data_IF_925212241991
#
_entry.id   IF_925212241991
#
_cell.length_a   1.000
_cell.length_b   1.000
_cell.length_c   1.000
_cell.angle_alpha   90.00
_cell.angle_beta   90.00
_cell.angle_gamma   90.00
#
_symmetry.space_group_name_H-M   'P 1'
#
loop_
_entity.id
_entity.type
_entity.pdbx_description
1 polymer ?
#
# COMPACT_ATOMS: atom_id res chain seq x y z
N UNK A 1 -90.06 -140.21 2.61
CA UNK A 1 -89.58 -140.30 1.80
C UNK A 1 -88.55 -139.28 0.86
N UNK A 2 -87.59 -139.49 1.37
CA UNK A 2 -86.32 -138.92 0.58
C UNK A 2 -86.20 -138.13 -0.34
N UNK A 3 -84.48 -136.85 -0.39
CA UNK A 3 -83.47 -136.61 0.03
C UNK A 3 -82.84 -135.77 -0.39
N UNK A 4 -82.01 -135.23 -0.02
CA UNK A 4 -80.86 -133.79 0.18
C UNK A 4 -80.17 -134.18 -1.33
N UNK A 5 -79.30 -133.36 -1.76
CA UNK A 5 -79.20 -132.30 -1.40
C UNK A 5 -78.70 -130.72 -2.12
N UNK A 6 -78.91 -129.68 -2.26
CA UNK A 6 -78.01 -128.55 -3.06
C UNK A 6 -77.56 -127.82 -2.00
N UNK A 7 -76.57 -127.58 -1.50
CA UNK A 7 -75.25 -126.54 -0.72
C UNK A 7 -74.57 -125.99 -1.50
N UNK A 8 -74.42 -126.45 -2.87
CA UNK A 8 -73.30 -125.83 -3.57
C UNK A 8 -73.37 -124.67 -4.79
N UNK A 9 -74.43 -123.99 -4.58
CA UNK A 9 -74.70 -122.75 -5.81
C UNK A 9 -73.81 -121.40 -4.77
N UNK A 10 -74.16 -120.89 -3.68
CA UNK A 10 -73.77 -119.70 -2.69
C UNK A 10 -71.98 -120.01 -2.81
N UNK A 11 -71.36 -121.00 -2.47
CA UNK A 11 -70.00 -120.74 -2.32
C UNK A 11 -69.12 -120.33 -3.58
N UNK A 12 -69.56 -120.96 -4.62
CA UNK A 12 -69.08 -120.65 -6.23
C UNK A 12 -69.20 -119.02 -6.33
N UNK A 13 -70.35 -118.82 -6.47
CA UNK A 13 -70.40 -117.38 -6.14
C UNK A 13 -69.18 -116.32 -4.95
N UNK A 14 -69.63 -117.28 -3.78
CA UNK A 14 -68.40 -115.86 -3.11
C UNK A 14 -67.27 -116.23 -3.69
N UNK A 15 -66.55 -117.33 -4.36
CA UNK A 15 -65.03 -117.12 -4.70
C UNK A 15 -64.97 -116.62 -5.97
N UNK A 16 -66.07 -116.21 -6.50
CA UNK A 16 -65.97 -115.59 -8.10
C UNK A 16 -66.14 -114.01 -7.59
N UNK A 17 -66.32 -113.57 -6.89
CA UNK A 17 -66.58 -112.58 -6.11
C UNK A 17 -65.31 -111.48 -5.63
N UNK A 18 -64.92 -112.71 -4.79
CA UNK A 18 -63.54 -112.88 -3.93
C UNK A 18 -62.13 -112.25 -4.78
N UNK A 19 -62.34 -113.16 -6.14
CA UNK A 19 -61.06 -113.11 -7.19
C UNK A 19 -61.04 -112.14 -8.03
N UNK A 20 -62.53 -111.64 -8.31
CA UNK A 20 -62.46 -110.34 -8.93
C UNK A 20 -62.31 -108.93 -7.88
N UNK A 21 -62.19 -109.09 -6.93
CA UNK A 21 -62.13 -108.38 -5.82
C UNK A 21 -60.35 -108.25 -5.33
N UNK A 22 -60.19 -109.54 -5.46
CA UNK A 22 -58.10 -109.67 -5.11
C UNK A 22 -57.87 -108.92 -6.50
N UNK A 23 -58.16 -108.84 -7.99
CA UNK A 23 -57.30 -108.53 -9.22
C UNK A 23 -57.73 -106.79 -9.04
N UNK A 24 -59.05 -106.41 -8.95
CA UNK A 24 -59.04 -104.96 -8.47
C UNK A 24 -58.01 -104.37 -7.02
N UNK A 25 -57.58 -105.01 -6.25
CA UNK A 25 -56.73 -104.45 -5.30
C UNK A 25 -55.34 -104.93 -6.16
N UNK A 26 -54.85 -106.29 -6.45
CA UNK A 26 -54.03 -105.79 -7.43
C UNK A 26 -53.61 -104.80 -8.21
N UNK A 27 -54.39 -104.63 -9.48
CA UNK A 27 -54.68 -103.44 -10.00
C UNK A 27 -54.30 -101.86 -9.10
N UNK A 28 -55.18 -102.03 -7.78
CA UNK A 28 -55.05 -100.37 -7.29
C UNK A 28 -53.71 -100.48 -6.58
N UNK A 29 -53.14 -101.78 -6.25
CA UNK A 29 -51.67 -101.74 -5.55
C UNK A 29 -50.63 -101.65 -6.68
N UNK A 30 -50.86 -101.92 -7.53
CA UNK A 30 -49.69 -101.56 -8.91
C UNK A 30 -49.53 -100.26 -9.26
N UNK A 31 -50.78 -99.67 -9.19
CA UNK A 31 -51.00 -98.10 -9.84
C UNK A 31 -50.68 -97.35 -8.32
N UNK A 32 -50.59 -97.32 -7.07
CA UNK A 32 -49.86 -97.41 -5.58
C UNK A 32 -49.10 -97.05 -6.03
N UNK A 33 -47.90 -98.82 -6.26
CA UNK A 33 -46.75 -98.72 -6.35
C UNK A 33 -45.78 -97.47 -7.47
N UNK A 34 -46.50 -97.29 -8.56
CA UNK A 34 -46.49 -96.90 -10.05
C UNK A 34 -46.05 -94.89 -8.94
N UNK A 35 -46.99 -94.64 -8.24
CA UNK A 35 -47.29 -93.62 -7.60
C UNK A 35 -46.25 -93.42 -6.26
N UNK A 36 -45.62 -94.41 -5.82
CA UNK A 36 -44.90 -94.18 -4.83
C UNK A 36 -43.54 -93.84 -5.73
N UNK A 37 -43.56 -94.60 -6.20
CA UNK A 37 -42.12 -94.81 -7.05
C UNK A 37 -42.05 -93.15 -7.57
N UNK A 38 -42.75 -92.85 -8.18
CA UNK A 38 -42.93 -91.73 -9.19
C UNK A 38 -42.57 -90.14 -7.92
N UNK A 39 -43.33 -90.54 -6.94
CA UNK A 39 -43.03 -89.60 -5.79
C UNK A 39 -41.77 -89.63 -5.17
N UNK A 40 -40.98 -91.11 -4.99
CA UNK A 40 -39.86 -91.32 -3.94
C UNK A 40 -38.58 -90.27 -5.21
N UNK A 41 -38.81 -90.60 -6.56
CA UNK A 41 -37.81 -89.84 -7.50
C UNK A 41 -38.02 -88.24 -7.68
N UNK A 42 -39.22 -88.04 -7.36
CA UNK A 42 -39.35 -86.32 -7.14
C UNK A 42 -39.20 -85.80 -5.60
N UNK A 43 -38.84 -86.69 -4.59
CA UNK A 43 -38.49 -86.38 -3.56
C UNK A 43 -37.08 -86.49 -3.63
N UNK A 44 -36.15 -87.24 -4.13
CA UNK A 44 -34.75 -87.90 -4.12
C UNK A 44 -34.37 -86.19 -5.13
N UNK A 45 -34.85 -85.79 -6.42
CA UNK A 45 -34.74 -84.88 -7.36
C UNK A 45 -34.48 -83.21 -6.44
N UNK A 46 -35.83 -83.33 -5.81
CA UNK A 46 -35.94 -82.28 -4.20
C UNK A 46 -34.98 -81.68 -3.61
N UNK A 47 -34.48 -83.12 -3.36
CA UNK A 47 -33.53 -83.34 -2.05
C UNK A 47 -32.00 -82.77 -2.67
N UNK A 48 -31.60 -83.41 -4.01
CA UNK A 48 -30.80 -82.69 -4.88
C UNK A 48 -30.44 -81.12 -4.65
N UNK A 49 -31.97 -80.52 -5.19
CA UNK A 49 -31.96 -79.02 -5.73
C UNK A 49 -31.58 -78.09 -4.10
N UNK A 50 -32.76 -78.79 -2.79
CA UNK A 50 -31.95 -78.13 -1.76
C UNK A 50 -30.34 -78.26 -1.27
N UNK A 51 -30.23 -79.18 -1.47
CA UNK A 51 -28.51 -79.41 -1.43
C UNK A 51 -27.45 -78.74 -2.35
N UNK A 52 -28.34 -78.89 -3.43
CA UNK A 52 -27.47 -77.44 -4.20
C UNK A 52 -27.64 -76.24 -3.95
N UNK A 53 -29.05 -75.74 -3.56
CA UNK A 53 -29.34 -74.48 -2.94
C UNK A 53 -28.61 -73.62 -1.96
N UNK A 54 -28.80 -74.72 -1.02
CA UNK A 54 -27.41 -74.75 0.23
C UNK A 54 -26.23 -74.53 0.05
N UNK A 55 -25.55 -75.29 -1.41
CA UNK A 55 -24.42 -75.04 -1.24
C UNK A 55 -23.89 -73.76 -2.13
N UNK A 56 -24.34 -73.47 -2.39
CA UNK A 56 -24.53 -72.02 -3.66
C UNK A 56 -24.90 -71.25 -2.89
N UNK A 57 -25.69 -71.03 -1.87
CA UNK A 57 -26.41 -69.84 -0.71
C UNK A 57 -24.82 -69.71 0.01
N UNK A 58 -23.97 -70.66 0.80
CA UNK A 58 -22.95 -70.85 1.95
C UNK A 58 -21.85 -70.06 1.27
N UNK A 59 -21.35 -70.78 -0.27
CA UNK A 59 -20.37 -70.17 -1.16
C UNK A 59 -20.22 -68.82 -1.82
N UNK A 60 -21.12 -68.44 -2.06
CA UNK A 60 -21.79 -66.43 -2.10
C UNK A 60 -21.94 -65.59 -0.99
N UNK A 61 -22.73 -66.60 0.63
CA UNK A 61 -22.18 -65.53 1.16
C UNK A 61 -20.88 -65.46 1.86
N UNK A 62 -19.96 -66.71 1.75
CA UNK A 62 -18.69 -66.72 2.34
C UNK A 62 -17.70 -65.50 1.73
N UNK A 63 -17.76 -65.75 -0.14
CA UNK A 63 -17.14 -65.13 -1.22
C UNK A 63 -17.63 -63.44 -0.66
N UNK A 64 -18.61 -63.20 -0.62
CA UNK A 64 -19.15 -62.08 -0.33
C UNK A 64 -18.72 -61.37 0.85
N UNK A 65 -18.73 -62.10 2.02
CA UNK A 65 -18.09 -61.84 3.35
C UNK A 65 -16.48 -61.96 3.63
N UNK A 66 -15.74 -62.37 2.61
CA UNK A 66 -14.25 -62.23 2.84
C UNK A 66 -14.00 -61.13 1.74
N UNK A 67 -14.53 -60.64 0.69
CA UNK A 67 -14.63 -59.16 0.12
C UNK A 67 -14.86 -58.29 1.08
N UNK A 68 -15.72 -58.06 1.64
CA UNK A 68 -16.13 -57.36 2.67
C UNK A 68 -15.39 -57.06 3.90
N UNK A 69 -14.84 -58.11 4.23
CA UNK A 69 -13.57 -57.80 5.02
C UNK A 69 -12.50 -57.35 4.06
N UNK A 70 -11.81 -57.81 3.41
CA UNK A 70 -10.92 -57.31 2.85
C UNK A 70 -10.94 -55.93 2.44
N UNK A 71 -12.31 -55.22 1.95
CA UNK A 71 -12.53 -53.81 2.37
C UNK A 71 -12.32 -53.04 3.49
N UNK A 72 -12.74 -53.95 4.08
CA UNK A 72 -12.79 -53.16 5.57
C UNK A 72 -11.80 -53.08 6.58
N UNK A 73 -10.46 -53.76 6.28
CA UNK A 73 -9.07 -53.58 6.54
C UNK A 73 -8.04 -52.78 5.57
N UNK A 74 -8.85 -52.57 4.42
CA UNK A 74 -8.42 -51.76 3.22
C UNK A 74 -8.66 -49.93 4.05
N UNK A 75 -9.72 -49.76 4.26
CA UNK A 75 -10.50 -48.51 4.70
C UNK A 75 -9.55 -48.35 6.22
N UNK A 76 -9.35 -49.58 7.27
CA UNK A 76 -9.05 -49.27 8.40
C UNK A 76 -7.46 -48.56 8.20
N UNK A 77 -6.82 -49.43 6.91
CA UNK A 77 -5.47 -48.25 6.80
C UNK A 77 -5.63 -46.95 6.35
N UNK A 78 -6.44 -46.93 5.84
CA UNK A 78 -6.66 -45.64 5.39
C UNK A 78 -7.01 -44.53 6.30
N UNK A 79 -7.57 -45.10 7.23
CA UNK A 79 -8.46 -43.97 8.55
C UNK A 79 -6.57 -43.87 9.34
N UNK A 80 -6.18 -45.26 9.89
CA UNK A 80 -5.34 -44.99 10.18
C UNK A 80 -3.96 -44.14 9.75
N UNK A 81 -3.79 -44.46 8.26
CA UNK A 81 -2.63 -43.25 7.68
C UNK A 81 -3.69 -41.75 7.57
N UNK A 82 -4.81 -41.33 7.63
CA UNK A 82 -5.45 -39.96 7.32
C UNK A 82 -5.03 -39.30 8.95
N UNK A 83 -5.12 -40.15 9.75
CA UNK A 83 -5.28 -39.73 11.48
C UNK A 83 -3.72 -39.49 11.58
N UNK A 84 -2.62 -40.30 11.29
CA UNK A 84 -1.13 -39.81 11.28
C UNK A 84 -0.94 -38.48 10.92
N UNK A 85 -1.66 -38.16 9.66
CA UNK A 85 -1.80 -36.96 8.60
C UNK A 85 -1.97 -35.48 9.36
N UNK A 86 -3.28 -35.88 9.79
CA UNK A 86 -3.95 -34.84 10.41
C UNK A 86 -3.51 -34.22 11.72
N UNK A 87 -2.14 -35.56 12.40
CA UNK A 87 -1.77 -34.88 13.67
C UNK A 87 -0.04 -34.42 13.27
N UNK A 88 0.20 -34.66 12.24
CA UNK A 88 1.54 -33.73 11.64
C UNK A 88 1.49 -32.18 11.08
N UNK A 89 -0.15 -32.56 10.79
CA UNK A 89 -0.45 -31.25 10.24
C UNK A 89 -1.29 -29.99 11.13
N UNK A 90 -1.62 -30.38 12.83
CA UNK A 90 -1.93 -29.71 13.66
C UNK A 90 -0.45 -29.48 14.35
N UNK A 91 0.37 -29.86 14.56
CA UNK A 91 1.61 -29.65 14.62
C UNK A 91 2.77 -28.71 14.08
N UNK A 92 2.43 -29.01 12.75
CA UNK A 92 2.99 -27.92 11.76
C UNK A 92 2.05 -26.76 11.83
N UNK A 93 0.56 -26.46 12.04
CA UNK A 93 -0.68 -25.67 12.34
C UNK A 93 0.24 -24.91 13.83
N UNK A 94 0.75 -25.18 14.88
CA UNK A 94 1.28 -24.69 15.77
C UNK A 94 1.94 -24.20 16.04
N UNK A 95 3.03 -24.62 14.98
CA UNK A 95 4.69 -23.98 14.89
C UNK A 95 4.68 -22.81 14.07
N UNK A 96 3.85 -22.94 12.93
CA UNK A 96 3.26 -21.54 12.14
C UNK A 96 2.72 -20.57 12.78
N UNK A 97 1.85 -21.42 13.88
CA UNK A 97 0.63 -19.88 14.09
C UNK A 97 1.97 -19.08 15.63
N UNK A 98 2.65 -20.12 16.60
CA UNK A 98 3.53 -19.42 16.82
C UNK A 98 4.46 -18.68 16.41
N UNK A 99 5.27 -19.11 15.28
CA UNK A 99 6.20 -18.18 14.38
C UNK A 99 5.15 -16.87 13.62
N UNK A 100 4.24 -16.63 13.63
CA UNK A 100 3.13 -15.92 13.58
C UNK A 100 2.70 -14.83 14.59
N UNK A 101 2.36 -15.72 15.57
CA UNK A 101 2.52 -14.39 16.86
C UNK A 101 3.59 -13.84 17.17
N UNK A 102 4.99 -14.50 17.17
CA UNK A 102 6.18 -13.62 17.23
C UNK A 102 6.88 -12.55 16.20
N UNK A 103 6.34 -12.63 14.96
CA UNK A 103 6.46 -11.50 14.01
C UNK A 103 5.45 -10.60 13.91
N UNK A 104 4.25 -10.97 14.48
CA UNK A 104 3.58 -9.89 14.88
C UNK A 104 4.04 -8.54 16.20
N UNK A 105 4.71 -9.40 16.99
CA UNK A 105 5.05 -9.11 18.01
C UNK A 105 6.04 -8.18 18.01
N UNK A 106 7.28 -8.63 16.53
CA UNK A 106 8.26 -7.70 16.04
C UNK A 106 7.48 -6.66 15.76
N UNK A 107 6.88 -6.76 14.71
CA UNK A 107 5.98 -5.55 14.01
C UNK A 107 5.40 -4.92 14.49
N UNK A 108 5.01 -4.70 15.78
CA UNK A 108 4.72 -3.77 16.88
C UNK A 108 5.14 -3.22 17.38
N UNK A 109 6.51 -3.83 17.91
CA UNK A 109 7.71 -3.43 18.31
C UNK A 109 8.58 -2.44 17.74
N UNK A 110 8.44 -2.74 16.20
CA UNK A 110 9.08 -1.95 15.14
C UNK A 110 8.51 -0.96 14.88
N UNK A 111 6.76 -0.83 15.22
CA UNK A 111 6.03 -0.07 15.03
C UNK A 111 6.11 1.32 15.89
N UNK A 112 6.24 0.70 17.28
CA UNK A 112 6.77 1.89 18.46
C UNK A 112 7.96 2.46 18.28
N UNK A 113 8.70 1.90 17.50
CA UNK A 113 10.23 2.48 17.67
C UNK A 113 10.07 3.37 16.80
N UNK A 114 9.34 2.99 15.71
CA UNK A 114 8.93 4.08 14.32
C UNK A 114 8.01 5.64 14.78
N UNK A 115 7.57 5.33 15.43
CA UNK A 115 7.01 6.39 16.31
C UNK A 115 7.43 7.39 17.41
N UNK A 116 8.33 6.73 17.97
CA UNK A 116 9.37 7.41 18.89
C UNK A 116 9.95 8.26 17.82
N UNK A 117 10.69 7.51 16.99
CA UNK A 117 11.53 8.27 15.75
C UNK A 117 11.14 9.49 15.16
N UNK A 118 9.88 9.11 14.36
CA UNK A 118 9.23 10.14 14.28
C UNK A 118 8.88 11.49 15.05
N UNK A 119 8.46 11.34 15.96
CA UNK A 119 8.10 12.66 17.06
C UNK A 119 9.56 12.91 17.23
N UNK A 120 10.60 12.14 17.76
CA UNK A 120 12.00 13.23 17.82
C UNK A 120 12.12 13.93 16.34
N UNK A 121 11.95 13.72 15.39
CA UNK A 121 12.40 14.34 14.15
C UNK A 121 11.34 15.45 13.88
N UNK A 122 10.08 15.59 14.01
CA UNK A 122 9.11 16.53 14.46
C UNK A 122 9.54 17.43 15.54
N UNK A 123 9.83 17.14 16.48
CA UNK A 123 10.87 17.79 17.68
C UNK A 123 11.84 18.52 17.09
N UNK A 124 12.35 17.81 16.30
CA UNK A 124 13.90 18.46 16.16
C UNK A 124 13.57 19.78 14.82
N UNK A 125 12.36 19.00 14.19
CA UNK A 125 12.12 19.95 12.74
C UNK A 125 11.53 21.47 14.03
N UNK A 126 10.67 21.38 14.65
CA UNK A 126 9.84 22.51 15.33
C UNK A 126 11.69 22.92 15.93
N UNK A 127 12.29 22.66 16.63
CA UNK A 127 13.69 23.58 17.21
C UNK A 127 14.00 24.34 15.85
N UNK A 128 14.22 23.54 14.74
CA UNK A 128 15.24 24.20 13.52
C UNK A 128 14.10 25.58 13.26
N UNK A 129 12.76 25.34 13.39
CA UNK A 129 11.78 26.36 12.32
C UNK A 129 12.01 27.68 13.32
N UNK A 130 12.25 27.48 15.10
CA UNK A 130 12.28 28.34 16.20
C UNK A 130 13.56 29.27 15.57
N UNK A 131 14.60 28.65 15.43
CA UNK A 131 16.45 28.65 14.99
C UNK A 131 16.10 29.90 14.15
N UNK A 132 15.32 29.51 12.81
CA UNK A 132 15.50 30.12 11.27
C UNK A 132 14.40 31.43 11.81
N UNK A 133 13.18 31.59 12.67
CA UNK A 133 12.69 32.57 12.60
C UNK A 133 13.26 33.63 13.79
N UNK A 134 14.26 33.00 14.45
CA UNK A 134 15.15 34.18 15.39
C UNK A 134 15.57 34.72 14.47
N UNK A 135 16.54 34.02 13.69
CA UNK A 135 17.57 34.49 12.72
C UNK A 135 17.12 35.05 11.46
N UNK A 136 15.98 35.23 11.50
CA UNK A 136 15.52 36.66 10.14
C UNK A 136 14.91 37.49 11.02
N UNK A 137 14.47 37.71 11.97
CA UNK A 137 14.16 38.75 13.30
C UNK A 137 15.49 39.82 12.80
N UNK A 138 16.53 38.65 13.09
CA UNK A 138 17.59 39.59 14.06
C UNK A 138 18.41 39.95 12.21
N UNK A 139 18.22 39.12 10.96
CA UNK A 139 18.51 39.79 10.26
C UNK A 139 17.46 41.32 9.60
N UNK A 140 16.69 41.02 9.51
CA UNK A 140 16.03 42.11 9.70
C UNK A 140 15.95 43.48 10.65
N UNK A 141 16.09 43.18 11.96
CA UNK A 141 16.35 44.21 12.43
C UNK A 141 18.01 45.01 12.38
N UNK A 142 18.86 44.03 11.79
CA UNK A 142 20.13 44.59 11.29
C UNK A 142 20.05 45.30 10.16
N UNK A 143 19.15 45.24 9.27
CA UNK A 143 18.87 45.92 7.99
C UNK A 143 18.59 47.09 8.57
N UNK A 144 17.43 47.27 9.34
CA UNK A 144 16.67 48.31 9.76
C UNK A 144 17.75 49.46 10.31
N UNK A 145 18.30 49.17 10.83
CA UNK A 145 19.68 49.36 11.69
C UNK A 145 20.68 50.27 11.26
N UNK A 146 21.06 49.50 9.81
CA UNK A 146 22.04 49.69 8.60
C UNK A 146 21.05 50.48 7.75
N UNK A 147 19.52 50.70 7.64
CA UNK A 147 19.30 51.73 6.70
C UNK A 147 18.92 53.27 7.71
N UNK A 148 18.81 52.71 8.80
CA UNK A 148 18.50 54.27 9.70
C UNK A 148 19.80 54.55 10.31
N UNK A 149 20.81 54.25 9.96
CA UNK A 149 22.21 54.37 10.46
C UNK A 149 22.67 55.29 9.04
N UNK A 150 22.44 54.89 7.64
CA UNK A 150 22.71 55.42 6.70
C UNK A 150 22.29 56.59 6.07
N UNK A 151 20.56 56.35 6.27
CA UNK A 151 19.93 57.84 6.24
C UNK A 151 20.09 58.85 7.31
N UNK A 152 20.47 58.41 8.29
CA UNK A 152 20.76 59.43 9.57
C UNK A 152 22.07 60.38 8.99
N UNK A 153 23.00 59.03 8.57
CA UNK A 153 24.25 59.83 8.12
C UNK A 153 24.37 60.67 6.79
N UNK A 154 23.27 60.03 6.05
CA UNK A 154 22.80 61.31 4.84
C UNK A 154 22.40 62.42 5.26
N UNK A 155 21.60 62.49 5.83
CA UNK A 155 20.81 63.78 6.47
C UNK A 155 21.88 64.42 7.31
N UNK A 156 22.46 64.06 8.02
CA UNK A 156 23.39 64.91 8.55
C UNK A 156 24.86 65.51 7.71
N UNK A 157 24.91 64.87 6.62
CA UNK A 157 25.64 65.13 5.12
C UNK A 157 25.18 66.11 4.78
N UNK A 158 23.66 66.04 4.75
CA UNK A 158 23.13 66.88 4.19
C UNK A 158 22.59 68.39 4.84
N UNK A 159 22.58 68.24 5.77
CA UNK A 159 21.88 69.60 7.32
C UNK A 159 23.74 69.95 7.20
N UNK A 160 24.75 69.34 7.11
CA UNK A 160 26.04 69.57 7.71
C UNK A 160 27.06 70.22 6.67
N UNK A 161 26.71 69.61 5.57
CA UNK A 161 27.70 70.24 3.80
C UNK A 161 28.32 71.56 3.94
N UNK A 162 27.71 72.63 4.94
CA UNK A 162 28.37 73.66 5.04
C UNK A 162 28.03 74.79 6.31
N UNK A 163 27.43 73.63 7.50
CA UNK A 163 27.32 74.34 8.75
C UNK A 163 28.22 73.68 9.76
N UNK A 164 28.84 72.43 9.71
CA UNK A 164 29.59 72.09 10.83
C UNK A 164 30.36 72.94 11.38
N UNK A 165 30.63 73.81 12.62
CA UNK A 165 31.83 74.57 13.15
C UNK A 165 33.04 74.20 13.12
N UNK A 166 34.40 74.92 12.42
CA UNK A 166 35.68 74.29 12.37
C UNK A 166 35.90 73.13 13.36
N UNK A 167 35.73 73.75 14.78
CA UNK A 167 35.43 72.77 15.93
C UNK A 167 34.88 71.45 16.33
N UNK A 168 33.79 71.59 15.68
CA UNK A 168 32.98 69.90 15.81
C UNK A 168 33.21 69.38 14.39
N UNK A 169 33.61 69.65 13.22
CA UNK A 169 34.23 69.11 12.03
C UNK A 169 35.05 68.35 12.74
N UNK A 170 36.40 68.91 13.71
CA UNK A 170 37.75 68.79 14.21
C UNK A 170 37.26 67.25 15.36
N UNK A 171 36.20 67.61 16.23
CA UNK A 171 36.09 66.63 17.20
C UNK A 171 35.41 65.17 16.21
N UNK A 172 34.27 65.69 15.51
CA UNK A 172 34.14 64.21 14.30
C UNK A 172 35.20 63.63 14.13
N UNK A 173 36.26 64.11 13.36
CA UNK A 173 37.43 63.56 13.06
C UNK A 173 37.92 62.60 13.82
N UNK A 174 38.02 63.74 14.96
CA UNK A 174 38.68 62.77 16.26
C UNK A 174 38.04 61.34 16.87
N UNK A 175 36.74 61.79 16.95
CA UNK A 175 36.30 60.68 17.36
C UNK A 175 36.19 59.58 16.66
N UNK A 176 35.57 59.90 15.19
CA UNK A 176 36.04 58.69 14.22
C UNK A 176 37.47 57.73 14.28
N UNK A 177 38.00 58.76 14.52
CA UNK A 177 39.73 58.11 14.72
C UNK A 177 40.07 57.26 16.02
N UNK A 178 39.13 57.69 16.76
CA UNK A 178 39.01 56.79 18.18
C UNK A 178 38.46 55.56 18.13
N UNK A 179 37.37 55.78 17.51
CA UNK A 179 36.44 54.61 17.03
C UNK A 179 37.15 53.73 16.01
N UNK A 180 38.05 54.42 15.35
CA UNK A 180 38.96 53.08 14.22
C UNK A 180 39.81 52.68 15.13
N UNK A 181 40.66 53.48 15.91
CA UNK A 181 41.52 52.61 16.40
C UNK A 181 41.09 51.79 17.61
N UNK A 182 40.20 52.32 18.15
CA UNK A 182 38.99 50.79 19.18
C UNK A 182 38.68 49.52 17.97
N UNK A 183 38.63 49.71 16.89
CA UNK A 183 38.00 48.71 16.16
C UNK A 183 39.30 47.91 15.56
N UNK A 184 40.11 48.60 15.45
CA UNK A 184 41.43 48.31 15.07
C UNK A 184 42.04 47.54 16.21
N UNK A 185 42.30 48.16 17.08
CA UNK A 185 42.61 47.13 18.48
C UNK A 185 41.94 46.06 18.81
N UNK A 186 40.95 46.48 18.97
CA UNK A 186 39.67 45.05 19.58
C UNK A 186 39.15 44.07 18.79
N UNK A 187 37.93 45.24 17.73
CA UNK A 187 36.86 44.74 17.23
C UNK A 187 37.47 43.63 16.25
N UNK A 188 38.64 44.11 15.01
CA UNK A 188 38.99 43.67 13.99
C UNK A 188 39.33 42.45 14.72
N UNK A 189 40.49 42.05 15.65
CA UNK A 189 41.12 40.87 16.41
C UNK A 189 40.07 39.75 16.57
N UNK A 190 39.24 39.97 17.13
CA UNK A 190 38.08 39.15 17.74
C UNK A 190 37.42 38.62 15.97
N UNK A 191 36.94 39.21 15.35
CA UNK A 191 36.15 38.95 14.15
C UNK A 191 37.31 37.76 13.72
N UNK A 192 38.74 38.36 13.70
CA UNK A 192 39.35 37.49 13.01
C UNK A 192 39.87 35.77 13.59
N UNK A 193 39.73 36.34 15.12
CA UNK A 193 39.77 34.85 16.04
C UNK A 193 38.30 34.34 15.72
N UNK A 194 37.72 34.61 15.32
CA UNK A 194 36.03 34.13 15.03
C UNK A 194 35.96 33.22 13.58
N UNK A 195 36.44 34.04 12.66
CA UNK A 195 36.86 32.91 11.39
C UNK A 195 37.67 32.56 11.37
N UNK A 196 38.74 32.30 12.10
CA UNK A 196 40.25 31.48 12.59
C UNK A 196 39.70 29.96 12.95
N UNK A 197 38.86 30.01 13.87
CA UNK A 197 37.77 29.14 14.85
C UNK A 197 36.86 28.44 13.76
N UNK A 198 36.54 28.86 13.07
CA UNK A 198 35.50 28.46 11.90
C UNK A 198 36.12 27.66 11.26
N UNK A 199 37.20 28.02 10.61
CA UNK A 199 38.06 27.70 9.68
C UNK A 199 38.68 26.34 10.53
N UNK A 200 39.44 26.74 11.18
CA UNK A 200 40.26 25.04 12.55
C UNK A 200 39.20 23.96 12.35
N UNK A 201 37.66 24.40 12.75
CA UNK A 201 36.86 23.26 12.82
C UNK A 201 36.26 22.51 11.92
N UNK A 202 36.03 23.69 10.67
CA UNK A 202 35.52 22.92 9.06
C UNK A 202 37.00 22.19 9.06
N UNK A 203 38.26 22.06 9.29
CA UNK A 203 39.22 21.18 8.85
C UNK A 203 39.29 20.15 9.33
N UNK A 204 39.09 20.51 11.22
CA UNK A 204 38.84 19.12 11.82
C UNK A 204 37.71 18.29 11.64
N UNK A 205 36.28 18.96 10.75
CA UNK A 205 35.49 18.23 10.42
C UNK A 205 35.74 17.27 9.08
N UNK A 206 36.38 17.67 8.63
CA UNK A 206 37.12 17.14 6.72
C UNK A 206 38.10 15.89 7.56
N UNK A 207 39.08 16.31 8.43
CA UNK A 207 40.34 15.48 8.93
C UNK A 207 39.28 14.33 9.40
N UNK A 208 37.98 14.38 9.96
CA UNK A 208 37.41 13.17 10.65
C UNK A 208 36.43 12.75 9.51
N UNK A 209 35.94 13.07 8.85
CA UNK A 209 35.22 12.36 7.79
C UNK A 209 36.03 11.58 7.01
N UNK A 210 37.08 12.38 5.87
CA UNK A 210 38.15 11.52 5.37
C UNK A 210 38.31 9.95 5.80
N UNK A 211 38.57 9.81 6.68
CA UNK A 211 38.83 8.17 7.18
C UNK A 211 37.93 7.28 7.07
N UNK A 212 36.59 8.15 7.52
CA UNK A 212 35.16 7.16 7.36
C UNK A 212 34.69 7.10 5.79
N UNK A 213 34.83 8.16 4.90
CA UNK A 213 34.95 8.13 3.73
C UNK A 213 35.57 7.27 2.90
N UNK A 214 36.64 7.13 3.17
CA UNK A 214 38.00 6.44 2.54
C UNK A 214 37.83 5.17 2.76
N UNK A 215 36.84 4.50 3.89
CA UNK A 215 36.43 3.04 4.42
C UNK A 215 35.20 2.97 3.99
N UNK A 216 34.43 3.47 3.74
CA UNK A 216 33.16 3.60 2.86
C UNK A 216 33.51 3.64 1.75
N UNK A 217 34.40 3.77 0.82
CA UNK A 217 34.76 3.64 -0.12
C UNK A 217 35.78 2.29 -0.74
N UNK A 218 36.43 1.64 0.10
CA UNK A 218 37.29 0.63 0.12
C UNK A 218 36.10 -0.51 0.46
N UNK A 219 35.53 -0.40 1.85
CA UNK A 219 35.36 -1.87 2.06
C UNK A 219 33.28 -1.82 2.11
N UNK A 220 32.49 -0.86 1.60
CA UNK A 220 31.19 -0.56 1.71
C UNK A 220 30.79 -0.55 0.02
N UNK A 221 31.19 0.06 -0.25
CA UNK A 221 31.25 -0.17 -1.92
C UNK A 221 30.79 -0.61 -2.39
N UNK A 222 32.10 -1.65 -2.43
CA UNK A 222 32.04 -2.86 -3.68
C UNK A 222 31.25 -4.40 -3.13
N UNK A 223 30.61 -4.07 -1.46
CA UNK A 223 29.75 -5.01 -0.92
C UNK A 223 28.75 -4.49 -1.46
N UNK A 224 28.37 -3.06 -1.56
CA UNK A 224 27.25 -2.61 -1.63
C UNK A 224 26.57 -2.53 -3.08
N UNK A 225 27.81 -2.54 -4.27
CA UNK A 225 27.78 -2.62 -5.48
C UNK A 225 27.18 -4.16 -5.84
N UNK A 226 27.65 -5.14 -5.23
CA UNK A 226 27.72 -6.39 -5.30
C UNK A 226 26.46 -6.59 -5.05
N UNK A 227 25.67 -6.59 -4.04
CA UNK A 227 24.35 -6.42 -3.45
C UNK A 227 23.36 -6.10 -4.08
N UNK A 228 23.45 -4.76 -5.19
CA UNK A 228 22.41 -4.40 -5.44
C UNK A 228 22.63 -4.90 -7.02
N UNK A 229 23.81 -5.25 -7.67
CA UNK A 229 23.72 -6.35 -8.68
C UNK A 229 23.23 -7.29 -8.88
N UNK A 230 23.10 -8.15 -7.48
CA UNK A 230 22.18 -9.50 -7.33
C UNK A 230 21.38 -9.14 -6.83
N UNK A 231 20.40 -7.97 -5.84
CA UNK A 231 19.22 -7.69 -5.80
C UNK A 231 18.45 -7.56 -7.41
N UNK A 232 19.01 -6.71 -7.99
CA UNK A 232 18.61 -6.05 -9.27
C UNK A 232 18.55 -7.64 -10.02
N UNK A 233 19.24 -8.46 -9.94
CA UNK A 233 19.04 -9.74 -10.99
C UNK A 233 18.12 -10.84 -10.27
N UNK A 234 17.99 -10.36 -8.93
CA UNK A 234 16.99 -11.77 -8.28
C UNK A 234 15.44 -10.76 -8.82
N UNK A 235 15.11 -9.56 -8.53
CA UNK A 235 14.07 -8.76 -8.51
C UNK A 235 13.57 -8.58 -9.79
N UNK A 236 14.55 -8.60 -11.16
CA UNK A 236 13.98 -8.18 -12.12
C UNK A 236 13.02 -9.25 -12.89
N UNK A 237 13.23 -10.62 -12.38
CA UNK A 237 11.82 -11.19 -13.04
C UNK A 237 10.72 -11.15 -12.44
N UNK A 238 10.66 -10.18 -11.05
CA UNK A 238 9.21 -10.35 -10.15
C UNK A 238 8.89 -9.11 -10.91
N UNK A 239 9.22 -7.89 -10.91
CA UNK A 239 9.02 -6.82 -11.62
C UNK A 239 8.51 -6.64 -12.61
N UNK A 240 9.28 -7.78 -13.71
CA UNK A 240 8.41 -8.11 -15.29
C UNK A 240 7.13 -8.86 -15.19
N UNK A 241 7.24 -10.14 -14.28
CA UNK A 241 5.84 -10.71 -13.50
C UNK A 241 4.50 -9.99 -13.32
N UNK A 242 5.20 -9.04 -12.41
CA UNK A 242 4.36 -7.77 -11.72
C UNK A 242 3.48 -6.91 -13.07
N UNK A 243 4.48 -6.85 -13.47
CA UNK A 243 4.23 -5.88 -14.54
C UNK A 243 3.17 -6.45 -15.93
N UNK A 244 3.08 -7.60 -15.82
CA UNK A 244 2.71 -7.92 -16.87
C UNK A 244 1.52 -8.63 -16.16
N UNK A 245 1.19 -9.11 -15.37
CA UNK A 245 0.14 -9.31 -14.15
C UNK A 245 -0.62 -8.07 -13.81
N UNK A 246 0.03 -7.26 -14.03
CA UNK A 246 -0.80 -5.59 -13.71
C UNK A 246 -1.35 -4.94 -15.32
N UNK A 247 -0.65 -5.51 -15.87
CA UNK A 247 -1.60 -4.86 -17.09
C UNK A 247 -2.48 -6.02 -17.72
N UNK A 248 -2.30 -7.03 -17.70
CA UNK A 248 -3.09 -8.30 -17.74
C UNK A 248 -4.79 -7.82 -17.05
N UNK A 249 -4.25 -7.47 -15.42
CA UNK A 249 -5.67 -7.53 -14.68
C UNK A 249 -6.17 -5.90 -14.92
N UNK A 250 -5.48 -5.43 -15.40
CA UNK A 250 -6.08 -3.45 -15.45
C UNK A 250 -6.63 -3.89 -16.91
N UNK A 251 -6.26 -4.41 -18.42
CA UNK A 251 -7.28 -4.28 -19.35
C UNK A 251 -8.31 -5.50 -19.04
N UNK A 252 -8.28 -6.60 -18.05
CA UNK A 252 -9.41 -7.32 -17.65
C UNK A 252 -10.57 -6.57 -17.19
N UNK A 253 -9.89 -5.59 -15.98
CA UNK A 253 -10.82 -4.50 -15.45
C UNK A 253 -11.48 -3.27 -16.16
N UNK A 254 -10.53 -2.94 -17.14
CA UNK A 254 -11.13 -1.75 -17.77
C UNK A 254 -12.08 -2.70 -19.23
N UNK A 255 -11.90 -3.61 -19.52
CA UNK A 255 -12.70 -4.51 -20.82
C UNK A 255 -14.00 -4.84 -19.77
N UNK A 256 -14.08 -5.32 -18.77
CA UNK A 256 -15.09 -5.75 -17.74
C UNK A 256 -15.63 -4.52 -17.64
N UNK A 257 -15.35 -3.18 -17.23
CA UNK A 257 -15.99 -1.87 -16.88
C UNK A 257 -16.52 -0.98 -17.80
N UNK A 258 -16.25 -1.43 -19.37
CA UNK A 258 -16.34 -0.61 -20.27
C UNK A 258 -18.14 -0.65 -20.61
N UNK A 259 -18.14 -2.01 -20.68
CA UNK A 259 -19.88 -2.11 -21.17
C UNK A 259 -20.66 -1.15 -20.35
N UNK A 260 -20.24 -1.29 -18.78
CA UNK A 260 -21.48 -1.09 -17.72
C UNK A 260 -20.93 1.07 -18.11
N UNK A 261 -19.64 1.40 -18.22
CA UNK A 261 -19.81 2.86 -18.67
C UNK A 261 -20.08 3.01 -19.64
N UNK A 262 -20.49 2.48 -21.02
CA UNK A 262 -20.99 2.92 -22.01
C UNK A 262 -22.54 3.03 -22.07
N UNK A 263 -23.19 2.06 -20.82
CA UNK A 263 -24.61 2.06 -20.68
C UNK A 263 -24.74 2.80 -19.48
N UNK A 264 -24.03 3.71 -18.66
CA UNK A 264 -24.37 4.54 -17.31
C UNK A 264 -24.03 5.66 -18.30
N UNK A 265 -23.31 5.87 -19.68
CA UNK A 265 -23.43 7.16 -20.49
C UNK A 265 -24.69 6.90 -21.58
N UNK A 266 -25.14 6.24 -21.99
CA UNK A 266 -26.33 6.21 -22.65
C UNK A 266 -27.82 6.28 -21.83
N UNK A 267 -27.52 6.15 -20.60
CA UNK A 267 -28.54 6.48 -19.51
C UNK A 267 -28.58 7.96 -19.22
N UNK A 268 -27.31 7.89 -18.78
CA UNK A 268 -27.16 9.87 -18.75
C UNK A 268 -27.26 10.78 -19.58
N UNK A 269 -27.37 10.57 -20.97
CA UNK A 269 -26.92 11.18 -22.27
C UNK A 269 -28.40 11.78 -22.39
N UNK A 270 -29.85 11.50 -22.47
CA UNK A 270 -31.20 12.07 -22.42
C UNK A 270 -31.10 12.83 -21.38
N UNK A 271 -30.82 13.03 -20.27
CA UNK A 271 -30.62 14.20 -19.43
C UNK A 271 -29.37 15.39 -19.37
N UNK A 272 -28.57 14.51 -20.11
CA UNK A 272 -27.52 15.96 -20.50
C UNK A 272 -27.83 16.65 -21.76
N UNK A 273 -28.49 16.02 -22.77
CA UNK A 273 -28.90 16.57 -23.84
C UNK A 273 -30.11 17.73 -23.52
N UNK A 274 -31.06 17.28 -22.29
CA UNK A 274 -32.34 18.08 -21.44
C UNK A 274 -31.13 19.15 -21.18
N UNK A 275 -30.58 18.79 -19.97
CA UNK A 275 -30.21 20.03 -19.21
C UNK A 275 -29.51 20.81 -20.28
N UNK A 276 -28.49 20.36 -21.70
CA UNK A 276 -27.96 21.06 -22.62
C UNK A 276 -29.42 22.13 -23.49
N UNK A 277 -30.33 21.87 -23.69
CA UNK A 277 -31.03 22.56 -23.81
C UNK A 277 -31.57 23.40 -23.10
N UNK A 278 -31.87 23.40 -21.85
CA UNK A 278 -32.08 24.31 -21.09
C UNK A 278 -30.99 25.45 -20.69
N UNK A 279 -29.76 24.49 -20.60
CA UNK A 279 -28.48 25.47 -20.16
C UNK A 279 -28.13 26.31 -21.80
N UNK A 280 -28.05 25.99 -22.43
CA UNK A 280 -27.40 26.37 -23.83
C UNK A 280 -28.33 28.27 -23.93
N UNK A 281 -29.49 28.20 -24.25
CA UNK A 281 -29.83 29.60 -24.12
C UNK A 281 -29.24 30.75 -23.05
N UNK A 282 -29.24 29.81 -21.93
CA UNK A 282 -28.53 31.26 -20.91
C UNK A 282 -27.05 31.46 -21.41
N UNK A 283 -26.08 30.03 -21.56
CA UNK A 283 -24.83 29.87 -21.74
C UNK A 283 -24.78 31.10 -23.14
N UNK A 284 -25.42 30.67 -23.77
CA UNK A 284 -25.51 31.49 -25.05
C UNK A 284 -25.86 33.10 -25.20
N UNK A 285 -26.82 33.63 -24.22
CA UNK A 285 -27.24 34.82 -23.47
C UNK A 285 -25.81 35.60 -23.30
N UNK A 286 -24.81 34.55 -22.05
CA UNK A 286 -24.05 35.20 -21.10
C UNK A 286 -22.73 35.41 -22.00
N UNK A 287 -22.55 34.33 -23.28
CA UNK A 287 -21.55 34.34 -24.11
C UNK A 287 -21.99 35.46 -25.04
N UNK A 288 -22.77 35.72 -25.30
CA UNK A 288 -23.19 36.76 -26.07
C UNK A 288 -23.17 38.72 -26.02
N UNK A 289 -23.44 38.42 -24.52
CA UNK A 289 -23.35 39.90 -23.58
C UNK A 289 -22.14 39.98 -23.16
N UNK A 290 -20.80 38.82 -22.72
CA UNK A 290 -19.51 38.90 -22.51
C UNK A 290 -18.45 39.09 -23.76
N UNK A 291 -19.45 38.45 -24.97
CA UNK A 291 -18.30 38.77 -26.48
C UNK A 291 -17.61 40.44 -26.26
N UNK A 292 -18.79 41.35 -26.24
CA UNK A 292 -17.90 42.53 -26.59
C UNK A 292 -16.94 43.08 -25.22
N UNK A 293 -17.05 42.59 -24.35
CA UNK A 293 -16.20 42.49 -23.23
C UNK A 293 -14.82 42.18 -22.90
N UNK A 294 -14.99 40.65 -23.71
CA UNK A 294 -14.03 39.50 -23.73
C UNK A 294 -13.11 40.33 -25.07
N UNK A 295 -13.71 40.67 -26.11
CA UNK A 295 -13.19 41.54 -27.27
C UNK A 295 -12.22 42.37 -26.41
N UNK A 296 -12.56 43.28 -25.99
CA UNK A 296 -12.12 44.59 -25.49
C UNK A 296 -10.86 43.84 -24.53
N UNK A 297 -11.05 43.17 -23.79
CA UNK A 297 -9.87 43.29 -22.93
C UNK A 297 -9.00 41.90 -24.20
N UNK A 298 -9.75 41.43 -25.09
CA UNK A 298 -8.23 40.57 -25.54
C UNK A 298 -7.83 41.76 -26.75
N UNK A 299 -8.26 42.62 -27.06
CA UNK A 299 -7.69 43.81 -27.67
C UNK A 299 -6.69 44.16 -27.15
N UNK A 300 -6.93 44.59 -26.16
CA UNK A 300 -6.23 45.89 -24.48
C UNK A 300 -5.12 44.71 -24.31
N UNK A 301 -5.55 44.02 -24.11
CA UNK A 301 -4.02 42.84 -23.73
C UNK A 301 -3.14 42.39 -24.80
N UNK A 302 -3.70 42.71 -25.80
CA UNK A 302 -2.85 42.18 -27.08
C UNK A 302 -1.27 42.21 -26.88
N UNK A 303 -1.03 43.72 -26.61
CA UNK A 303 0.29 43.90 -26.67
C UNK A 303 1.02 43.76 -25.40
N UNK A 304 0.83 43.73 -24.41
CA UNK A 304 1.38 42.39 -22.80
C UNK A 304 1.61 41.08 -23.43
N UNK A 305 0.33 40.66 -24.14
CA UNK A 305 0.53 39.23 -24.39
C UNK A 305 1.91 38.88 -24.76
N UNK A 306 2.28 39.47 -26.42
CA UNK A 306 3.19 39.99 -27.27
C UNK A 306 4.72 39.98 -26.30
N UNK A 307 4.48 41.11 -25.76
CA UNK A 307 5.37 41.35 -25.13
C UNK A 307 6.11 40.31 -23.89
N UNK A 308 4.80 39.61 -23.36
CA UNK A 308 5.13 38.54 -22.60
C UNK A 308 5.85 37.61 -23.19
N UNK A 309 5.05 37.21 -24.45
CA UNK A 309 5.58 35.73 -25.45
C UNK A 309 7.19 36.26 -25.28
N UNK A 310 7.39 37.46 -25.81
CA UNK A 310 8.69 37.79 -26.08
C UNK A 310 9.74 37.45 -25.35
N UNK A 311 9.22 38.34 -23.82
CA UNK A 311 10.23 38.60 -22.52
C UNK A 311 10.44 36.62 -22.48
N UNK A 312 9.25 35.58 -22.39
CA UNK A 312 9.24 34.41 -22.07
C UNK A 312 10.22 33.53 -23.18
N UNK A 313 10.31 33.90 -24.46
CA UNK A 313 11.29 33.69 -25.60
C UNK A 313 12.60 33.73 -25.39
N UNK A 314 13.01 35.02 -24.85
CA UNK A 314 14.38 35.16 -24.36
C UNK A 314 14.43 34.59 -23.55
N UNK A 315 13.91 34.75 -22.07
CA UNK A 315 14.02 33.49 -20.60
C UNK A 315 14.41 32.37 -21.16
N UNK A 316 13.31 31.60 -22.28
CA UNK A 316 13.49 30.44 -22.60
C UNK A 316 15.28 30.10 -22.82
N UNK A 317 15.57 31.20 -24.04
CA UNK A 317 17.03 31.25 -24.84
C UNK A 317 17.93 31.16 -24.05
N UNK A 318 17.90 32.29 -22.60
CA UNK A 318 18.83 32.39 -21.57
C UNK A 318 18.37 30.64 -20.57
N UNK A 319 18.07 30.56 -20.56
CA UNK A 319 17.55 29.48 -19.26
C UNK A 319 18.51 28.31 -20.11
N UNK A 320 18.24 27.97 -21.78
CA UNK A 320 18.81 26.95 -22.13
C UNK A 320 20.33 27.13 -22.01
N UNK A 321 20.93 28.23 -22.83
CA UNK A 321 22.12 28.31 -22.85
C UNK A 321 22.43 28.57 -21.56
N UNK A 322 21.80 28.98 -20.49
CA UNK A 322 22.56 28.34 -18.77
C UNK A 322 22.78 27.35 -18.53
N UNK A 323 21.28 26.50 -18.74
CA UNK A 323 21.35 24.80 -18.35
C UNK A 323 22.45 24.24 -19.56
N UNK A 324 22.98 24.57 -20.40
CA UNK A 324 24.04 24.24 -21.55
C UNK A 324 25.18 24.11 -20.89
N UNK A 325 25.28 25.58 -20.08
CA UNK A 325 26.38 25.75 -19.32
C UNK A 325 26.90 25.33 -17.69
N UNK A 326 25.57 25.62 -17.85
CA UNK A 326 25.80 24.75 -15.96
C UNK A 326 26.02 23.18 -16.25
N UNK A 327 25.34 22.14 -17.27
CA UNK A 327 25.08 21.07 -17.71
C UNK A 327 26.84 20.80 -17.76
N UNK A 328 28.15 21.62 -18.65
CA UNK A 328 29.66 21.74 -18.77
C UNK A 328 30.12 21.52 -17.83
N UNK A 329 29.94 22.32 -16.49
CA UNK A 329 30.05 23.20 -15.30
C UNK A 329 29.91 22.02 -14.51
N UNK A 330 29.31 21.32 -14.22
CA UNK A 330 28.80 19.78 -13.32
C UNK A 330 29.00 18.72 -14.18
N UNK A 331 29.34 18.33 -15.66
CA UNK A 331 30.06 17.08 -15.86
C UNK A 331 31.74 17.54 -15.65
N UNK A 332 32.37 18.95 -15.85
CA UNK A 332 33.37 19.04 -15.53
C UNK A 332 33.73 18.44 -14.16
N UNK A 333 33.00 19.23 -12.91
CA UNK A 333 33.33 19.42 -11.74
C UNK A 333 32.62 17.70 -11.29
N UNK A 334 32.02 17.01 -11.51
CA UNK A 334 32.11 15.56 -11.18
C UNK A 334 32.64 14.67 -12.03
N UNK A 335 33.59 15.36 -13.32
CA UNK A 335 34.29 14.18 -13.55
C UNK A 335 35.90 14.55 -13.14
N UNK A 336 36.20 15.62 -12.39
CA UNK A 336 37.25 16.06 -11.14
C UNK A 336 37.22 15.32 -10.39
N UNK A 337 36.29 14.30 -9.94
CA UNK A 337 36.00 14.02 -8.13
C UNK A 337 36.28 12.55 -8.84
N UNK A 338 36.59 11.65 -8.33
CA UNK A 338 36.73 10.29 -8.61
C UNK A 338 35.29 9.50 -8.11
N UNK A 339 34.68 9.96 -7.17
CA UNK A 339 33.70 9.19 -6.71
C UNK A 339 32.60 9.73 -7.45
N UNK A 340 32.30 10.61 -7.71
CA UNK A 340 31.04 11.27 -8.72
C UNK A 340 31.49 10.95 -10.11
N UNK A 341 32.42 10.68 -10.78
CA UNK A 341 32.69 9.85 -11.97
C UNK A 341 32.15 9.02 -12.35
N UNK A 342 31.47 8.33 -11.42
CA UNK A 342 30.92 7.12 -11.06
C UNK A 342 29.57 6.71 -11.56
N UNK A 343 28.97 8.35 -11.33
CA UNK A 343 27.60 8.49 -11.45
C UNK A 343 27.26 10.01 -12.58
N UNK A 344 28.13 10.28 -13.53
CA UNK A 344 28.09 10.68 -14.29
C UNK A 344 27.06 10.14 -15.62
N UNK A 345 26.23 10.43 -15.55
CA UNK A 345 24.96 9.57 -16.72
C UNK A 345 24.55 10.77 -17.66
N UNK A 346 24.52 11.31 -18.15
CA UNK A 346 24.40 12.24 -19.10
C UNK A 346 22.48 12.80 -18.76
N UNK A 347 21.36 11.79 -18.38
CA UNK A 347 20.54 11.73 -17.54
C UNK A 347 20.70 12.83 -16.00
N UNK A 348 21.44 12.63 -15.28
CA UNK A 348 21.93 12.64 -13.57
C UNK A 348 22.58 14.41 -14.30
N UNK A 349 23.28 14.56 -14.85
CA UNK A 349 24.13 16.05 -15.45
C UNK A 349 22.48 16.24 -15.89
N UNK A 350 22.08 16.16 -16.32
CA UNK A 350 20.84 17.03 -17.41
C UNK A 350 19.94 17.40 -16.10
N UNK A 351 19.59 16.96 -14.96
CA UNK A 351 18.59 16.62 -14.14
C UNK A 351 19.40 17.77 -12.86
N UNK A 352 20.57 17.69 -12.73
CA UNK A 352 21.38 18.79 -11.75
C UNK A 352 21.40 19.81 -12.33
N UNK A 353 21.57 19.98 -13.49
CA UNK A 353 21.83 21.73 -14.47
C UNK A 353 20.45 22.11 -13.92
N UNK A 354 19.19 21.37 -13.99
CA UNK A 354 17.95 21.87 -14.41
C UNK A 354 17.25 22.37 -13.00
N UNK A 355 18.07 21.46 -12.29
CA UNK A 355 17.59 22.02 -10.39
C UNK A 355 18.51 22.94 -9.96
N UNK A 356 19.46 23.15 -10.81
CA UNK A 356 20.69 24.30 -10.21
C UNK A 356 19.81 25.54 -11.01
N UNK A 357 18.85 25.87 -12.34
CA UNK A 357 18.13 26.62 -12.56
C UNK A 357 16.82 27.04 -12.19
N UNK A 358 15.86 25.95 -11.57
CA UNK A 358 14.73 26.09 -11.11
C UNK A 358 14.28 26.29 -9.95
N UNK A 359 15.58 26.51 -9.08
CA UNK A 359 15.63 26.76 -7.42
C UNK A 359 15.73 27.73 -6.87
N UNK A 360 16.60 29.21 -7.92
CA UNK A 360 16.26 30.33 -7.75
C UNK A 360 14.78 30.94 -8.02
N UNK A 361 14.16 30.32 -9.35
CA UNK A 361 13.02 30.36 -9.16
C UNK A 361 11.78 29.94 -8.32
N UNK A 362 11.99 28.97 -7.86
CA UNK A 362 11.42 28.13 -6.78
C UNK A 362 11.42 28.77 -5.40
N UNK A 363 12.26 29.34 -5.14
CA UNK A 363 12.30 30.40 -3.87
C UNK A 363 11.95 31.81 -4.26
N UNK A 364 12.17 32.22 -5.14
CA UNK A 364 11.47 33.33 -5.57
C UNK A 364 9.74 33.18 -5.76
N UNK A 365 9.03 32.13 -6.11
CA UNK A 365 8.41 31.64 -5.97
C UNK A 365 7.37 31.15 -4.48
N UNK A 366 7.64 30.52 -3.84
CA UNK A 366 7.72 30.50 -2.40
C UNK A 366 7.42 32.07 -1.59
N UNK A 367 8.39 33.11 -1.69
CA UNK A 367 8.46 33.98 -1.25
C UNK A 367 6.98 35.07 -1.62
N UNK A 368 7.11 35.03 -3.10
CA UNK A 368 5.61 35.40 -3.28
C UNK A 368 4.69 35.06 -2.97
N UNK A 369 4.33 33.20 -2.73
CA UNK A 369 3.30 32.88 -2.20
C UNK A 369 3.06 33.24 -0.60
N UNK A 370 4.18 33.34 0.37
CA UNK A 370 4.30 33.28 1.53
C UNK A 370 3.94 35.35 1.52
N UNK A 371 4.36 35.99 1.21
CA UNK A 371 4.12 37.63 1.05
C UNK A 371 2.27 38.05 0.76
N UNK A 372 2.15 37.07 -0.81
CA UNK A 372 0.88 38.01 -1.28
C UNK A 372 0.03 36.92 -0.84
N UNK A 373 -0.03 35.48 -0.19
CA UNK A 373 -0.89 34.67 -0.44
C UNK A 373 -1.25 34.39 1.17
N UNK A 374 -1.46 35.31 2.16
CA UNK A 374 -2.05 35.34 3.15
C UNK A 374 -2.68 33.91 3.35
N UNK A 375 -1.98 32.92 4.00
CA UNK A 375 -2.79 31.82 4.67
C UNK A 375 -3.59 32.31 5.84
N UNK A 376 -4.36 32.14 5.52
CA UNK A 376 -6.11 32.55 6.75
C UNK A 376 -5.94 31.53 7.48
N UNK A 377 -4.99 31.65 8.53
CA UNK A 377 -5.00 30.82 9.47
C UNK A 377 -6.45 30.55 10.53
N UNK A 378 -7.37 29.51 10.19
CA UNK A 378 -8.37 29.67 10.58
C UNK A 378 -8.28 29.73 12.12
N UNK A 379 -8.94 30.77 12.77
CA UNK A 379 -8.86 31.01 13.93
C UNK A 379 -9.26 29.70 14.93
N UNK A 380 -8.56 29.02 15.72
CA UNK A 380 -9.57 27.86 16.07
C UNK A 380 -10.55 28.72 17.12
N UNK A 381 -11.81 28.95 17.19
CA UNK A 381 -12.66 29.26 18.32
C UNK A 381 -12.29 28.43 19.53
N UNK A 382 -11.85 29.44 20.79
CA UNK A 382 -11.20 29.10 21.97
C UNK A 382 -13.24 28.29 22.62
N UNK A 383 -12.98 26.83 22.33
CA UNK A 383 -14.05 26.11 22.84
C UNK A 383 -14.02 26.63 24.27
N UNK A 384 -15.18 27.56 24.94
CA UNK A 384 -15.81 27.82 25.88
C UNK A 384 -15.94 26.75 26.87
N UNK A 385 -14.84 26.61 28.05
CA UNK A 385 -15.13 26.02 28.96
C UNK A 385 -15.36 26.74 30.38
N UNK A 386 -16.77 26.29 30.63
CA UNK A 386 -16.63 26.73 31.61
C UNK A 386 -16.18 27.04 33.01
N UNK A 387 -16.31 28.30 33.71
CA UNK A 387 -15.51 28.94 34.58
C UNK A 387 -16.79 29.43 35.58
N UNK A 388 -17.01 28.68 36.49
CA UNK A 388 -18.18 28.80 37.94
C UNK A 388 -16.74 29.51 38.86
N UNK A 389 -17.97 31.22 38.28
CA UNK A 389 -17.19 32.65 39.38
C UNK A 389 -18.26 32.31 40.81
N UNK A 390 -17.74 31.60 41.79
CA UNK A 390 -18.07 32.00 42.94
C UNK A 390 -17.95 33.42 43.71
N UNK A 391 -19.04 33.78 44.00
CA UNK A 391 -18.96 35.05 44.89
C UNK A 391 -17.82 35.20 45.87
N UNK A 392 -17.15 36.37 45.68
CA UNK A 392 -16.89 36.84 47.42
C UNK A 392 -17.12 38.57 47.31
N UNK A 393 -18.22 38.69 48.03
CA UNK A 393 -18.31 39.67 48.37
C UNK A 393 -17.57 40.81 49.33
N UNK A 394 -16.99 42.50 48.60
CA UNK A 394 -16.18 43.17 49.27
C UNK A 394 -17.10 44.18 50.47
N UNK A 395 -16.42 43.43 51.35
CA UNK A 395 -17.28 44.63 52.54
C UNK A 395 -17.11 45.50 52.73
N UNK A 396 -17.70 46.97 52.75
CA UNK A 396 -17.44 48.31 53.33
C UNK A 396 -16.85 48.62 54.77
N UNK A 397 -15.92 49.02 54.91
CA UNK A 397 -15.83 49.97 55.91
C UNK A 397 -14.99 51.46 55.64
N UNK A 398 -16.02 52.29 56.36
CA UNK A 398 -15.84 53.70 56.81
C UNK A 398 -14.66 53.99 58.01
N UNK A 399 -13.76 54.40 57.92
CA UNK A 399 -13.10 55.40 59.13
C UNK A 399 -12.53 56.63 58.21
N UNK A 400 -13.53 57.87 58.65
CA UNK A 400 -12.00 59.36 58.30
C UNK A 400 -10.96 59.42 59.48
N UNK A 401 -9.68 59.59 59.13
CA UNK A 401 -9.44 60.98 59.42
C UNK A 401 -8.06 60.51 58.87
#
# INVERSE_FOLDING_TARGET
MLFIPISLGLEESRIADQTLELKTKDDAIETLDMIVKEKSQKITDMQKEVTSLQAKGSLAAEEQASKANARAIELEKQIEKLKKDITAQKSKKASLEARASDAERKVQELNTELEKLQRTSDDQKRRIQKTEHALKVAEEELMKVQLETTTKAKQLREVHGAWLPPWLATHAVRSMEVMSNHWNEHGKPAVDSLLQKAAEKSVQAKRWAEPHLETAKTKWMPVAKEKLVTLKKNAEPYVQMVSEKSVEAYQTSSDFIRPHLVNAHKAADPYFQEAKKFSKPYIDQIATATKPHVDKIRTTLKPYTKRARHLYGQFLVTATTYHQQAQATISDYLHQHEFTKQFVTEELVWYLAAALLVMPVFVLYTLLIDTFCTKKQKKKTPRSSNANHVHRRHKRRHAEK
#
